data_IF_042389398244
#
_entry.id   IF_042389398244
#
_cell.length_a   1.000
_cell.length_b   1.000
_cell.length_c   1.000
_cell.angle_alpha   90.00
_cell.angle_beta   90.00
_cell.angle_gamma   90.00
#
_symmetry.space_group_name_H-M   'P 1'
#
loop_
_entity.id
_entity.type
_entity.pdbx_description
1 polymer ?
#
# COMPACT_ATOMS: atom_id res chain seq x y z
N UNK A 1 -15.06 0.94 -6.12
CA UNK A 1 -15.44 0.86 -7.12
C UNK A 1 -16.45 -0.23 -7.70
N UNK A 2 -17.19 -0.35 -8.31
CA UNK A 2 -17.93 -1.53 -9.09
C UNK A 2 -17.48 -1.13 -10.41
N UNK A 3 -16.08 -1.48 -10.61
CA UNK A 3 -15.46 -1.52 -12.32
C UNK A 3 -16.24 -2.94 -12.83
N UNK A 4 -16.59 -2.66 -14.07
CA UNK A 4 -16.64 -3.84 -14.88
C UNK A 4 -14.97 -4.80 -14.82
N UNK A 5 -15.76 -5.99 -15.48
CA UNK A 5 -14.47 -7.33 -15.64
C UNK A 5 -13.38 -6.28 -16.29
N UNK A 6 -14.27 -5.66 -18.14
CA UNK A 6 -13.02 -5.29 -18.94
C UNK A 6 -12.35 -4.14 -18.50
N UNK A 7 -12.79 -3.47 -17.37
CA UNK A 7 -12.24 -2.28 -16.97
C UNK A 7 -10.74 -2.57 -16.05
N UNK A 8 -11.33 -3.90 -14.89
CA UNK A 8 -10.78 -4.11 -14.28
C UNK A 8 -9.35 -5.44 -14.71
N UNK A 9 -9.51 -6.17 -16.03
CA UNK A 9 -8.84 -7.02 -16.34
C UNK A 9 -7.76 -5.75 -17.34
N UNK A 10 -7.94 -4.67 -17.43
CA UNK A 10 -7.13 -3.49 -18.67
C UNK A 10 -6.73 -2.72 -17.42
N UNK A 11 -6.75 -2.61 -15.96
CA UNK A 11 -6.18 -2.19 -15.38
C UNK A 11 -4.95 -3.23 -14.69
N UNK A 12 -5.03 -4.37 -14.71
CA UNK A 12 -4.03 -5.59 -14.11
C UNK A 12 -3.05 -5.41 -15.49
N UNK A 13 -3.69 -5.68 -16.84
CA UNK A 13 -2.68 -6.01 -17.78
C UNK A 13 -1.98 -4.41 -18.20
N UNK A 14 -2.38 -3.52 -17.32
CA UNK A 14 -1.63 -1.66 -18.04
C UNK A 14 -0.28 -2.36 -16.37
N UNK A 15 -0.67 -2.60 -15.31
CA UNK A 15 0.53 -2.71 -14.09
C UNK A 15 1.16 -4.04 -14.82
N UNK A 16 0.69 -4.81 -15.37
CA UNK A 16 1.92 -6.02 -16.19
C UNK A 16 2.71 -5.37 -16.97
N UNK A 17 2.13 -4.70 -17.88
CA UNK A 17 3.17 -4.21 -18.72
C UNK A 17 3.72 -3.13 -17.98
N UNK A 18 3.87 -2.46 -17.46
CA UNK A 18 4.77 -1.67 -16.36
C UNK A 18 5.34 -2.01 -15.50
N UNK A 19 5.36 -3.76 -15.49
CA UNK A 19 6.00 -4.29 -14.31
C UNK A 19 7.38 -3.86 -13.71
N UNK A 20 8.36 -3.81 -14.95
CA UNK A 20 9.90 -3.14 -14.85
C UNK A 20 9.91 -1.95 -13.95
N UNK A 21 9.06 -0.86 -14.91
CA UNK A 21 8.95 0.70 -14.33
C UNK A 21 8.20 0.81 -12.97
N UNK A 22 7.50 -0.43 -12.37
CA UNK A 22 7.10 -0.15 -10.86
C UNK A 22 7.84 -1.06 -10.00
N UNK A 23 8.99 -2.34 -10.60
CA UNK A 23 9.75 -2.54 -9.59
C UNK A 23 11.16 -1.42 -9.61
N UNK A 24 11.54 -0.78 -10.58
CA UNK A 24 12.55 0.57 -10.33
C UNK A 24 12.28 1.36 -9.51
N UNK A 25 11.13 2.08 -9.87
CA UNK A 25 10.62 2.80 -8.66
C UNK A 25 10.75 2.40 -6.94
N UNK A 26 10.09 0.91 -6.69
CA UNK A 26 10.45 0.54 -5.40
C UNK A 26 11.72 0.09 -5.20
N UNK A 27 12.46 -0.08 -6.48
CA UNK A 27 14.21 -0.06 -5.95
C UNK A 27 15.29 1.43 -5.73
N UNK A 28 14.40 2.26 -6.37
CA UNK A 28 14.77 3.55 -5.84
C UNK A 28 14.83 3.90 -4.48
N UNK A 29 13.43 3.72 -3.68
CA UNK A 29 12.80 3.96 -2.17
C UNK A 29 14.14 3.72 -1.24
N UNK A 30 13.96 4.22 -0.41
CA UNK A 30 15.66 3.89 0.32
C UNK A 30 14.79 2.91 1.20
N UNK A 31 15.93 1.98 1.78
CA UNK A 31 15.30 1.09 2.75
C UNK A 31 14.77 1.28 3.77
N UNK A 32 14.12 0.35 4.51
CA UNK A 32 13.10 0.65 5.79
C UNK A 32 14.05 1.15 6.62
N UNK A 33 15.06 0.29 6.95
CA UNK A 33 16.11 0.74 8.22
C UNK A 33 16.17 2.34 8.02
N UNK A 34 17.01 2.86 7.14
CA UNK A 34 16.61 4.21 6.45
C UNK A 34 16.04 5.23 7.10
N UNK A 35 14.03 4.79 6.78
CA UNK A 35 13.10 5.47 7.34
C UNK A 35 12.87 5.54 8.50
N UNK A 36 12.94 4.43 9.45
CA UNK A 36 12.63 4.01 10.63
C UNK A 36 13.89 4.56 11.08
N UNK A 37 14.91 4.78 11.22
CA UNK A 37 16.14 5.64 11.95
C UNK A 37 15.66 6.70 11.81
N UNK A 38 15.46 7.61 10.77
CA UNK A 38 14.93 9.23 10.40
C UNK A 38 13.47 9.32 11.57
N UNK A 39 12.61 8.53 11.26
CA UNK A 39 11.42 9.05 12.27
C UNK A 39 11.96 8.58 13.85
N UNK A 40 12.68 7.82 13.96
CA UNK A 40 13.14 7.86 15.39
C UNK A 40 14.09 8.70 16.00
N UNK A 41 14.79 9.22 14.98
CA UNK A 41 16.21 10.52 15.16
C UNK A 41 15.42 11.67 15.86
N UNK A 42 14.02 11.26 15.12
CA UNK A 42 12.97 13.46 15.02
C UNK A 42 12.11 12.95 16.59
N UNK A 43 12.04 11.80 17.12
CA UNK A 43 10.78 11.54 18.30
C UNK A 43 9.67 11.49 17.32
N UNK A 44 9.70 10.72 16.51
CA UNK A 44 8.28 10.56 15.77
C UNK A 44 7.88 9.33 16.49
N UNK A 45 6.60 8.72 16.29
CA UNK A 45 5.96 7.48 16.75
C UNK A 45 6.70 6.66 15.56
N UNK A 46 6.71 5.14 15.81
CA UNK A 46 7.02 4.23 14.89
C UNK A 46 5.89 3.21 14.54
N UNK A 47 5.13 2.86 16.26
CA UNK A 47 4.05 1.94 15.83
C UNK A 47 3.00 2.51 15.92
N UNK A 48 1.83 1.82 15.95
CA UNK A 48 0.32 2.47 16.20
C UNK A 48 -0.17 2.83 17.67
N UNK A 49 0.89 1.86 18.57
CA UNK A 49 0.42 2.14 19.95
C UNK A 49 1.02 3.61 20.38
N UNK A 50 2.24 3.66 19.76
CA UNK A 50 2.63 5.01 20.68
C UNK A 50 1.44 6.31 20.16
N UNK A 51 0.74 6.37 19.53
CA UNK A 51 -0.65 7.26 19.05
C UNK A 51 -1.73 6.84 19.77
N UNK A 52 -1.99 5.59 20.63
CA UNK A 52 -3.08 5.43 21.36
C UNK A 52 -4.21 4.05 20.02
N UNK A 53 -3.69 3.82 19.02
CA UNK A 53 -4.13 2.68 17.88
C UNK A 53 -3.63 1.35 18.13
N UNK A 54 -4.54 0.84 18.48
CA UNK A 54 -4.70 -0.68 18.61
C UNK A 54 -4.74 -1.26 16.81
N UNK A 55 -3.84 -2.47 17.04
CA UNK A 55 -3.45 -3.39 15.33
C UNK A 55 -4.89 -3.74 14.53
N UNK A 56 -5.51 -3.59 15.35
CA UNK A 56 -6.59 -3.98 14.54
C UNK A 56 -7.63 -2.93 14.01
N UNK A 57 -7.43 -1.76 14.61
CA UNK A 57 -8.16 -0.15 13.78
C UNK A 57 -6.83 0.12 13.31
N UNK A 58 -5.82 0.07 12.85
CA UNK A 58 -4.65 0.11 12.22
C UNK A 58 -4.55 -0.88 10.80
N UNK A 59 -5.11 -2.26 11.22
CA UNK A 59 -5.56 -3.35 10.03
C UNK A 59 -6.47 -2.32 8.94
N UNK A 60 -7.16 -2.58 9.83
CA UNK A 60 -8.55 -1.80 9.15
C UNK A 60 -8.52 -1.05 8.00
N UNK A 61 -8.05 0.21 9.06
CA UNK A 61 -7.31 1.44 8.04
C UNK A 61 -6.93 1.64 6.75
N UNK A 62 -6.24 -0.06 6.85
CA UNK A 62 -5.16 -0.06 5.73
C UNK A 62 -5.47 -0.56 4.44
N UNK A 63 -6.87 -1.68 5.23
CA UNK A 63 -8.22 -2.00 4.14
C UNK A 63 -8.89 -1.42 3.89
N UNK A 64 -9.58 -0.31 4.33
CA UNK A 64 -10.49 0.91 4.13
C UNK A 64 -9.46 1.92 3.16
N UNK A 65 -8.19 2.64 3.17
CA UNK A 65 -8.00 3.44 2.69
C UNK A 65 -7.45 3.43 1.45
N UNK A 66 -7.39 2.29 0.53
CA UNK A 66 -7.33 2.43 -0.69
C UNK A 66 -8.75 2.30 -1.47
N UNK A 67 -9.68 2.77 -0.38
CA UNK A 67 -11.23 3.24 -1.21
C UNK A 67 -11.33 4.72 -0.56
N UNK A 68 -11.02 5.16 -0.03
CA UNK A 68 -11.32 6.52 0.64
C UNK A 68 -10.68 7.78 -0.85
N UNK A 69 -10.22 7.68 -1.26
CA UNK A 69 -9.70 8.51 -2.70
C UNK A 69 -9.94 7.84 -3.66
N UNK A 70 -10.30 8.65 -4.82
CA UNK A 70 -9.71 8.14 -6.63
C UNK A 70 -8.47 7.96 -6.93
N UNK A 71 -7.43 7.73 -5.77
CA UNK A 71 -6.30 7.38 -6.06
C UNK A 71 -6.17 6.07 -6.85
N UNK A 72 -5.29 5.60 -7.92
CA UNK A 72 -4.35 4.13 -8.22
C UNK A 72 -3.11 3.99 -7.05
N UNK A 73 -3.20 3.33 -6.30
CA UNK A 73 -1.98 3.18 -5.39
C UNK A 73 -1.86 1.71 -5.35
N UNK A 74 -0.42 1.58 -4.73
CA UNK A 74 -0.24 0.12 -4.52
C UNK A 74 -1.32 -0.66 -4.03
N UNK A 75 -1.60 -0.15 -3.09
CA UNK A 75 -2.73 -1.63 -2.35
C UNK A 75 -4.36 -1.78 -3.14
N UNK A 76 -4.45 -0.53 -3.78
CA UNK A 76 -5.55 -0.59 -4.95
C UNK A 76 -5.15 -1.98 -5.60
N UNK A 77 -4.26 -1.87 -6.63
CA UNK A 77 -3.41 -3.05 -7.59
C UNK A 77 -3.04 -4.08 -6.23
N UNK A 78 -2.81 -4.13 -5.74
CA UNK A 78 -2.86 -5.57 -4.58
C UNK A 78 -4.15 -6.26 -4.53
N UNK A 79 -5.13 -5.34 -4.15
CA UNK A 79 -6.47 -5.83 -4.28
C UNK A 79 -7.36 -5.97 -5.32
N UNK A 80 -6.80 -5.60 -6.44
CA UNK A 80 -7.59 -6.07 -7.77
C UNK A 80 -6.70 -7.51 -8.02
N UNK A 81 -5.51 -7.62 -7.75
CA UNK A 81 -5.08 -8.88 -7.46
C UNK A 81 -5.35 -10.11 -6.75
N UNK A 82 -5.89 -9.44 -5.60
CA UNK A 82 -6.34 -10.35 -4.47
C UNK A 82 -4.93 -11.25 -3.45
N UNK A 83 -4.40 -10.04 -3.81
CA UNK A 83 -3.39 -10.06 -2.63
C UNK A 83 -3.36 -9.07 -1.41
N UNK A 84 -4.20 -8.24 -1.45
CA UNK A 84 -4.05 -7.51 -0.22
C UNK A 84 -4.18 -8.07 1.01
N UNK A 85 -4.60 -9.08 1.13
CA UNK A 85 -5.18 -9.90 2.75
C UNK A 85 -3.35 -10.71 2.88
N UNK A 86 -2.29 -10.71 1.83
CA UNK A 86 -1.19 -11.19 1.96
C UNK A 86 0.08 -10.71 2.38
N UNK A 87 -0.55 -9.08 2.09
CA UNK A 87 0.65 -7.96 2.73
C UNK A 87 -0.19 -7.07 4.26
N UNK A 88 -1.35 -7.39 4.30
CA UNK A 88 -1.93 -6.76 5.77
C UNK A 88 -2.15 -7.91 6.55
N UNK A 89 -1.79 -9.12 6.55
CA UNK A 89 -1.75 -10.47 7.44
C UNK A 89 -0.77 -10.21 8.60
#
# INVERSE_FOLDING_TARGET
>A
DFLTDEEHARRIQRAVSRYADIRSVINDMPDLSVVRTAMQTLGAPTTPAEVGINEELAALSMRAGKDYRTRYTLFKLLDECGLLESYLA
#
